data_IF_217430036042
#
_entry.id   IF_217430036042
#
_cell.length_a   1.000
_cell.length_b   1.000
_cell.length_c   1.000
_cell.angle_alpha   90.00
_cell.angle_beta   90.00
_cell.angle_gamma   90.00
#
_symmetry.space_group_name_H-M   'P 1'
#
loop_
_entity.id
_entity.type
_entity.pdbx_description
1 polymer ?
#
# COMPACT_ATOMS: atom_id res chain seq x y z
N UNK A 1 44.79 -35.72 -37.01
CA UNK A 1 43.48 -35.37 -36.59
C UNK A 1 43.36 -35.16 -34.74
N UNK A 2 44.16 -36.06 -34.01
CA UNK A 2 43.84 -35.40 -32.11
C UNK A 2 44.01 -34.32 -31.95
N UNK A 3 44.85 -33.52 -32.34
CA UNK A 3 45.33 -32.19 -32.36
C UNK A 3 44.49 -31.06 -33.18
N UNK A 4 43.74 -31.46 -33.71
CA UNK A 4 42.64 -30.88 -34.20
C UNK A 4 41.26 -30.54 -33.29
N UNK A 5 41.00 -32.23 -32.75
CA UNK A 5 40.13 -32.35 -31.60
C UNK A 5 40.39 -31.86 -30.50
N UNK A 6 41.41 -31.35 -30.05
CA UNK A 6 42.03 -30.31 -28.64
C UNK A 6 41.99 -29.09 -28.95
N UNK A 7 42.31 -28.76 -30.10
CA UNK A 7 41.79 -26.97 -30.34
C UNK A 7 40.57 -26.85 -30.01
N UNK A 8 39.49 -27.68 -30.88
CA UNK A 8 38.03 -27.20 -30.77
C UNK A 8 37.52 -27.47 -29.52
N UNK A 9 37.76 -28.33 -28.65
CA UNK A 9 37.07 -28.53 -27.46
C UNK A 9 37.59 -27.59 -26.64
N UNK A 10 38.98 -26.55 -26.72
CA UNK A 10 39.65 -25.86 -26.20
C UNK A 10 38.56 -24.60 -26.24
N UNK A 11 38.02 -24.28 -27.60
CA UNK A 11 37.66 -22.83 -27.91
C UNK A 11 36.10 -23.30 -27.49
N UNK A 12 35.92 -24.15 -27.08
CA UNK A 12 34.24 -24.75 -26.91
C UNK A 12 34.29 -24.23 -25.54
N UNK A 13 35.56 -24.54 -24.69
CA UNK A 13 35.30 -24.22 -23.26
C UNK A 13 35.49 -23.15 -22.98
N UNK A 14 36.38 -22.20 -23.79
CA UNK A 14 36.75 -20.57 -24.06
C UNK A 14 34.87 -19.77 -23.80
N UNK A 15 34.33 -20.55 -25.32
CA UNK A 15 33.14 -19.85 -25.51
C UNK A 15 31.85 -19.93 -24.22
N UNK A 16 31.78 -21.01 -23.39
CA UNK A 16 30.61 -21.35 -22.42
C UNK A 16 31.53 -20.59 -21.06
N UNK A 17 32.51 -20.40 -20.85
CA UNK A 17 33.04 -19.63 -19.76
C UNK A 17 33.01 -18.17 -20.09
N UNK A 18 32.88 -17.53 -21.48
CA UNK A 18 32.80 -16.24 -21.27
C UNK A 18 31.16 -15.85 -21.65
N UNK A 19 30.16 -16.63 -21.73
CA UNK A 19 29.03 -16.91 -22.01
C UNK A 19 28.92 -16.93 -20.19
N UNK A 20 29.15 -17.46 -19.01
CA UNK A 20 29.06 -17.19 -17.81
C UNK A 20 29.36 -16.27 -17.22
N UNK A 21 30.57 -15.44 -17.79
CA UNK A 21 30.94 -14.49 -16.94
C UNK A 21 30.09 -13.39 -17.08
N UNK A 22 29.57 -12.91 -18.22
CA UNK A 22 28.94 -11.97 -18.74
C UNK A 22 27.12 -12.25 -18.50
N UNK A 23 27.25 -13.70 -17.75
CA UNK A 23 25.75 -13.29 -17.17
C UNK A 23 26.12 -13.50 -15.69
N UNK A 24 27.24 -13.00 -15.40
CA UNK A 24 27.83 -12.94 -13.49
C UNK A 24 28.33 -11.10 -13.72
N UNK A 25 28.61 -11.05 -14.53
CA UNK A 25 28.95 -9.44 -14.93
C UNK A 25 27.92 -8.20 -15.46
N UNK A 26 27.24 -9.02 -16.29
CA UNK A 26 25.93 -8.42 -16.74
C UNK A 26 24.95 -8.40 -15.99
N UNK A 27 24.46 -8.02 -14.44
CA UNK A 27 23.65 -7.55 -13.44
C UNK A 27 23.40 -6.50 -14.35
N UNK A 28 22.48 -6.39 -15.25
CA UNK A 28 21.30 -5.21 -15.56
C UNK A 28 21.09 -4.81 -14.54
N UNK A 29 21.32 -3.33 -13.18
CA UNK A 29 20.48 -3.13 -12.15
C UNK A 29 19.31 -2.99 -12.50
N UNK A 30 18.85 -3.58 -12.32
CA UNK A 30 17.33 -3.37 -12.17
C UNK A 30 16.75 -2.40 -11.51
N UNK A 31 16.84 -0.97 -11.70
CA UNK A 31 16.15 0.25 -11.05
C UNK A 31 14.87 -0.16 -10.62
N UNK A 32 15.03 -0.66 -9.07
CA UNK A 32 13.33 -0.96 -8.87
C UNK A 32 12.36 0.33 -9.15
N UNK A 33 11.83 0.35 -9.76
CA UNK A 33 10.76 1.03 -10.08
C UNK A 33 10.29 1.74 -8.35
N UNK A 34 10.22 3.49 -8.17
CA UNK A 34 10.37 3.82 -7.07
C UNK A 34 8.87 3.88 -6.58
N UNK A 35 8.11 3.19 -5.76
CA UNK A 35 6.44 3.15 -5.15
C UNK A 35 6.26 4.59 -5.01
N UNK A 36 6.63 5.77 -5.31
CA UNK A 36 6.43 7.29 -5.07
C UNK A 36 6.04 7.57 -6.65
N UNK A 37 5.10 8.02 -6.75
CA UNK A 37 4.47 9.04 -7.76
C UNK A 37 4.82 10.55 -7.77
N UNK A 38 5.20 10.86 -8.84
CA UNK A 38 5.53 12.12 -9.33
C UNK A 38 4.15 13.43 -9.58
N UNK A 39 3.00 12.37 -9.34
CA UNK A 39 1.94 13.71 -9.78
C UNK A 39 0.59 12.62 -8.70
N UNK A 40 -0.52 13.55 -8.25
CA UNK A 40 -1.38 12.80 -7.56
C UNK A 40 -2.03 11.38 -8.37
N UNK A 41 -2.04 10.29 -8.26
CA UNK A 41 -2.97 9.01 -9.06
C UNK A 41 -4.05 9.76 -9.48
N UNK A 42 -4.28 8.68 -10.70
CA UNK A 42 -5.55 8.86 -11.69
C UNK A 42 -7.00 8.42 -10.84
N UNK A 43 -8.04 8.93 -11.00
CA UNK A 43 -8.99 8.66 -10.22
C UNK A 43 -9.52 7.49 -11.44
N UNK A 44 -9.50 6.20 -11.28
CA UNK A 44 -9.83 4.73 -11.84
C UNK A 44 -10.96 3.95 -10.32
N UNK A 45 -11.13 3.39 -11.22
CA UNK A 45 -12.08 2.16 -10.63
C UNK A 45 -11.42 0.56 -10.32
N UNK A 46 -10.38 0.73 -10.75
CA UNK A 46 -9.64 -0.73 -10.79
C UNK A 46 -8.99 -1.40 -9.53
N UNK A 47 -8.49 -0.67 -8.72
CA UNK A 47 -8.28 -0.94 -7.55
C UNK A 47 -6.42 -1.34 -7.61
N UNK A 48 -6.04 -0.59 -7.88
CA UNK A 48 -4.58 0.05 -8.64
C UNK A 48 -3.73 0.05 -7.56
N UNK A 49 -4.34 0.17 -6.11
CA UNK A 49 -3.69 0.54 -5.02
C UNK A 49 -3.00 1.58 -4.90
N UNK A 50 -3.25 2.73 -5.24
CA UNK A 50 -2.73 4.08 -5.44
C UNK A 50 -3.68 4.66 -3.84
N UNK A 51 -2.51 5.71 -3.45
CA UNK A 51 -2.97 6.51 -2.66
C UNK A 51 -2.00 7.73 -2.80
N UNK A 52 -2.58 9.50 -2.52
CA UNK A 52 -1.95 10.14 -2.78
C UNK A 52 -2.70 11.80 -2.24
N UNK A 53 -1.94 12.37 -1.37
CA UNK A 53 -2.51 13.60 -0.85
C UNK A 53 -1.60 14.64 -0.47
N UNK A 54 -1.85 15.78 -0.35
CA UNK A 54 -0.80 17.06 0.00
C UNK A 54 -0.75 16.77 1.68
N UNK A 55 0.58 16.61 2.07
CA UNK A 55 1.41 17.47 3.58
C UNK A 55 1.68 18.38 3.62
N UNK A 56 0.95 19.41 4.28
CA UNK A 56 1.31 20.86 4.60
C UNK A 56 2.17 21.19 2.76
N UNK A 57 0.90 21.07 1.92
CA UNK A 57 1.00 22.05 0.70
C UNK A 57 2.16 21.16 -0.20
N UNK A 58 2.67 19.96 0.48
CA UNK A 58 3.89 18.72 -0.32
C UNK A 58 3.37 17.97 -0.67
N UNK A 59 2.95 17.24 -2.11
CA UNK A 59 2.69 16.31 -2.79
C UNK A 59 3.43 14.63 -1.97
N UNK A 60 2.53 13.82 -1.74
CA UNK A 60 2.60 12.49 -0.75
C UNK A 60 1.78 11.26 -2.11
N UNK A 61 2.34 11.10 -2.83
CA UNK A 61 1.68 10.08 -3.52
C UNK A 61 2.37 8.51 -3.55
N UNK A 62 1.98 7.28 -3.31
CA UNK A 62 2.51 6.14 -3.25
C UNK A 62 1.82 5.40 -4.28
N UNK A 63 2.21 3.90 -4.59
CA UNK A 63 1.75 2.90 -5.86
C UNK A 63 2.33 1.71 -4.93
N UNK A 64 1.22 0.56 -4.47
CA UNK A 64 1.71 -0.56 -4.16
C UNK A 64 2.19 -1.23 -5.35
N UNK A 65 2.88 -2.14 -4.89
CA UNK A 65 3.13 -3.35 -6.12
C UNK A 65 3.50 -4.75 -5.36
N UNK A 66 2.06 -5.47 -6.11
CA UNK A 66 1.35 -6.99 -5.69
C UNK A 66 2.78 -7.52 -5.79
N UNK A 67 2.75 -8.34 -4.67
CA UNK A 67 4.15 -9.31 -4.64
C UNK A 67 5.75 -8.89 -4.82
N UNK A 68 5.92 -7.78 -4.02
CA UNK A 68 7.64 -7.87 -3.74
C UNK A 68 7.83 -8.02 -2.79
N UNK A 69 8.37 -8.35 -1.97
CA UNK A 69 9.64 -8.40 -0.42
C UNK A 69 10.23 -7.65 -0.44
N UNK A 70 9.28 -6.48 0.01
CA UNK A 70 9.93 -4.88 0.26
C UNK A 70 8.72 -3.90 -0.20
N UNK A 71 7.74 -3.78 1.31
CA UNK A 71 6.94 -2.94 0.98
C UNK A 71 5.56 -2.94 -0.30
N UNK A 72 4.49 -2.94 0.39
CA UNK A 72 3.34 -3.30 -0.55
C UNK A 72 2.97 -1.64 0.08
N UNK A 73 3.41 -0.78 -0.05
CA UNK A 73 2.98 0.74 0.20
C UNK A 73 1.51 1.27 0.35
N UNK A 74 0.80 0.52 -0.27
CA UNK A 74 -0.75 1.14 -0.01
C UNK A 74 -1.38 -0.51 -0.34
N UNK A 75 -2.13 -0.71 0.96
CA UNK A 75 -2.58 -1.93 1.37
C UNK A 75 -4.22 -2.02 1.61
N UNK A 76 -4.74 -2.47 1.50
CA UNK A 76 -6.02 -2.67 2.54
C UNK A 76 -6.48 -3.76 3.14
N UNK A 77 -7.35 -3.87 3.97
CA UNK A 77 -7.78 -5.22 4.75
C UNK A 77 -9.27 -4.82 5.10
N UNK A 78 -10.16 -5.68 4.73
CA UNK A 78 -11.57 -5.55 5.45
C UNK A 78 -11.93 -6.81 6.32
N UNK A 79 -12.10 -6.39 8.13
CA UNK A 79 -12.15 -7.62 8.79
C UNK A 79 -13.70 -7.61 9.05
N UNK A 80 -14.31 -8.61 9.13
CA UNK A 80 -15.23 -8.79 9.50
C UNK A 80 -15.42 -10.26 10.47
N UNK A 81 -15.40 -10.01 11.62
CA UNK A 81 -15.32 -10.71 12.69
C UNK A 81 -16.20 -10.21 14.17
N UNK A 82 -17.37 -11.82 14.04
CA UNK A 82 -17.98 -11.06 15.45
C UNK A 82 -17.37 -11.52 16.74
N UNK A 83 -15.76 -11.76 16.75
CA UNK A 83 -15.03 -11.66 18.12
C UNK A 83 -13.29 -11.65 17.61
N UNK A 84 -13.08 -9.82 17.85
CA UNK A 84 -11.61 -9.65 17.65
C UNK A 84 -10.99 -9.84 19.23
N UNK A 85 -10.16 -10.75 19.36
CA UNK A 85 -9.06 -11.23 20.22
C UNK A 85 -8.39 -10.03 20.63
N UNK A 86 -8.17 -8.84 20.05
CA UNK A 86 -7.14 -7.63 20.04
C UNK A 86 -7.65 -6.81 21.16
N UNK A 87 -9.28 -6.48 20.96
CA UNK A 87 -10.22 -5.48 21.26
C UNK A 87 -10.96 -6.45 22.62
N UNK A 88 -10.65 -7.44 23.15
CA UNK A 88 -11.68 -8.12 24.28
C UNK A 88 -13.01 -8.48 24.06
N UNK A 89 -13.37 -9.20 22.93
CA UNK A 89 -14.15 -9.96 21.98
C UNK A 89 -15.07 -9.10 21.53
N UNK A 90 -15.00 -7.81 21.49
CA UNK A 90 -16.34 -7.01 20.84
C UNK A 90 -16.04 -6.98 19.10
N UNK A 91 -16.86 -7.63 18.38
CA UNK A 91 -17.50 -7.46 16.85
C UNK A 91 -16.39 -6.44 16.25
N UNK A 92 -15.59 -6.89 15.38
CA UNK A 92 -15.09 -5.69 14.54
C UNK A 92 -15.25 -5.65 13.00
N UNK A 93 -16.01 -4.64 12.80
CA UNK A 93 -16.57 -4.39 11.10
C UNK A 93 -15.93 -3.26 10.80
N UNK A 94 -14.38 -3.59 10.18
CA UNK A 94 -13.59 -2.38 9.49
C UNK A 94 -13.04 -2.74 8.40
N UNK A 95 -12.88 -1.79 7.29
CA UNK A 95 -11.72 -1.96 6.28
C UNK A 95 -10.80 -0.64 6.71
N UNK A 96 -9.37 -1.13 6.75
CA UNK A 96 -8.51 -0.71 7.13
C UNK A 96 -7.83 -0.45 5.92
N UNK A 97 -7.79 0.84 4.98
CA UNK A 97 -6.82 0.85 4.33
C UNK A 97 -4.79 2.01 4.64
N UNK A 98 -4.19 0.83 4.86
CA UNK A 98 -2.72 1.31 5.46
C UNK A 98 -1.80 1.73 3.98
N UNK A 99 -1.08 2.76 4.40
CA UNK A 99 -0.09 3.35 3.71
C UNK A 99 1.22 3.70 4.38
N UNK A 100 1.89 3.34 3.62
CA UNK A 100 3.15 2.67 4.51
C UNK A 100 4.03 4.58 3.85
N UNK A 101 5.43 5.09 4.33
CA UNK A 101 6.09 6.03 3.75
C UNK A 101 7.64 5.70 4.49
N UNK A 102 8.48 6.16 3.73
CA UNK A 102 9.90 6.24 4.30
C UNK A 102 10.50 7.20 5.07
N UNK A 103 9.01 8.22 5.13
CA UNK A 103 9.03 9.51 6.12
C UNK A 103 9.29 9.12 7.76
N UNK A 104 9.99 8.39 8.51
CA UNK A 104 9.73 8.88 9.84
C UNK A 104 8.59 9.25 10.83
N UNK A 105 8.67 10.27 10.54
CA UNK A 105 7.59 11.11 11.48
C UNK A 105 6.22 10.95 10.99
N UNK A 106 5.79 10.16 9.71
CA UNK A 106 4.87 9.90 9.67
C UNK A 106 4.17 8.22 9.80
N UNK A 107 5.73 7.75 8.98
CA UNK A 107 5.47 5.91 8.84
C UNK A 107 4.79 5.17 8.64
N UNK A 108 3.75 5.19 8.80
CA UNK A 108 1.95 4.68 8.17
C UNK A 108 1.25 5.45 8.57
N UNK A 109 0.19 5.53 7.92
CA UNK A 109 -0.96 6.43 7.90
C UNK A 109 -2.03 4.86 7.65
N UNK A 110 -3.15 4.96 8.23
CA UNK A 110 -4.13 3.99 8.50
C UNK A 110 -5.39 5.00 8.05
N UNK A 111 -6.39 4.62 7.02
CA UNK A 111 -7.76 5.18 7.09
C UNK A 111 -8.75 3.85 7.25
N UNK A 112 -9.22 4.38 8.28
CA UNK A 112 -9.99 3.19 8.96
C UNK A 112 -11.79 3.99 8.35
N UNK A 113 -12.45 2.49 7.98
CA UNK A 113 -13.99 2.44 7.48
C UNK A 113 -14.44 1.41 8.68
N UNK A 114 -16.01 1.89 9.36
CA UNK A 114 -16.77 0.90 9.56
C UNK A 114 -17.66 0.53 8.97
N UNK A 115 -17.35 -1.11 8.36
CA UNK A 115 -18.00 -1.58 7.44
C UNK A 115 -19.34 -1.61 7.95
N UNK A 116 -19.89 -1.41 8.89
CA UNK A 116 -21.61 -1.71 9.03
C UNK A 116 -22.23 -0.61 8.36
N UNK A 117 -21.81 0.67 7.91
CA UNK A 117 -22.38 1.42 7.24
C UNK A 117 -21.78 1.98 5.98
N UNK A 118 -20.24 1.28 5.54
CA UNK A 118 -20.08 1.39 4.47
C UNK A 118 -20.88 2.10 3.28
N UNK A 119 -20.64 2.77 2.32
CA UNK A 119 -21.63 3.11 1.16
C UNK A 119 -20.12 3.99 0.58
N UNK A 120 -21.43 3.74 -1.07
CA UNK A 120 -21.08 4.91 -2.05
C UNK A 120 -21.38 6.52 -1.05
N UNK A 121 -20.69 7.26 -1.53
CA UNK A 121 -20.93 8.73 -0.68
C UNK A 121 -20.40 8.89 0.31
N UNK A 122 -20.69 10.25 1.50
CA UNK A 122 -20.10 10.69 2.41
C UNK A 122 -19.56 8.97 3.59
N UNK A 123 -18.68 8.94 4.41
CA UNK A 123 -18.84 8.00 5.26
C UNK A 123 -17.31 9.36 6.19
N UNK A 124 -17.80 8.88 7.56
CA UNK A 124 -17.18 9.28 8.38
C UNK A 124 -15.76 8.08 8.89
N UNK A 125 -14.66 8.79 8.93
CA UNK A 125 -13.64 7.36 8.99
C UNK A 125 -12.50 8.20 9.80
N UNK A 126 -12.11 7.14 11.05
CA UNK A 126 -10.77 7.24 11.84
C UNK A 126 -9.47 7.60 11.09
N UNK A 127 -8.61 8.17 10.41
CA UNK A 127 -7.46 8.38 10.12
C UNK A 127 -6.58 8.61 11.46
N UNK A 128 -4.90 7.86 11.29
CA UNK A 128 -4.17 7.56 12.07
C UNK A 128 -2.81 7.78 11.73
N UNK A 129 -1.76 7.94 12.13
CA UNK A 129 -0.14 7.54 12.13
C UNK A 129 0.27 7.25 13.21
N UNK A 130 1.93 6.79 13.19
CA UNK A 130 2.06 6.33 14.31
C UNK A 130 2.34 7.61 15.28
N UNK A 131 2.62 9.14 14.94
CA UNK A 131 2.52 10.31 15.99
C UNK A 131 1.54 10.88 15.94
N UNK A 132 0.99 10.56 14.97
CA UNK A 132 -0.23 11.72 14.46
C UNK A 132 -1.88 11.45 14.72
N UNK A 133 -2.68 11.90 15.24
CA UNK A 133 -4.21 10.87 14.84
C UNK A 133 -5.09 12.33 14.47
N UNK A 134 -6.40 12.45 14.17
CA UNK A 134 -7.46 13.03 14.33
C UNK A 134 -8.00 12.80 15.81
N UNK A 135 -8.47 14.22 16.24
CA UNK A 135 -10.00 14.29 16.88
C UNK A 135 -10.91 14.01 16.97
N UNK A 136 -11.60 14.08 15.24
CA UNK A 136 -12.61 13.68 14.97
C UNK A 136 -12.33 13.21 13.92
N UNK A 137 -13.46 12.68 13.66
CA UNK A 137 -13.85 11.41 12.32
C UNK A 137 -13.47 12.49 10.83
N UNK A 138 -12.98 11.88 9.93
CA UNK A 138 -12.64 12.70 8.58
C UNK A 138 -13.82 12.27 7.54
N UNK A 139 -14.89 13.19 6.95
CA UNK A 139 -15.37 12.77 5.70
C UNK A 139 -14.60 12.58 4.81
N UNK A 140 -15.11 11.13 4.30
CA UNK A 140 -14.30 10.60 3.38
C UNK A 140 -15.18 10.40 2.29
N UNK A 141 -15.37 10.92 1.02
CA UNK A 141 -16.41 10.34 -0.22
C UNK A 141 -16.03 9.27 -0.69
N UNK A 142 -16.62 8.02 -0.70
CA UNK A 142 -16.20 6.67 -1.37
C UNK A 142 -16.94 6.84 -2.67
N UNK A 143 -16.30 7.04 -3.34
CA UNK A 143 -16.75 7.46 -5.32
C UNK A 143 -17.16 6.29 -6.10
N UNK A 144 -16.16 5.11 -5.43
CA UNK A 144 -16.39 3.72 -6.11
C UNK A 144 -16.71 2.42 -4.83
N UNK A 145 -17.90 1.84 -4.77
CA UNK A 145 -17.38 0.43 -3.94
C UNK A 145 -17.79 -0.32 -4.72
N UNK A 146 -17.24 -1.61 -4.92
CA UNK A 146 -17.19 -3.15 -5.42
C UNK A 146 -17.16 -3.90 -4.32
N UNK A 147 -17.76 -4.80 -3.92
CA UNK A 147 -17.63 -5.55 -2.71
C UNK A 147 -17.24 -7.02 -3.64
N UNK A 148 -17.53 -6.75 -4.64
CA UNK A 148 -17.60 -8.90 -5.32
C UNK A 148 -15.80 -8.31 -5.92
N UNK A 149 -15.49 -7.39 -6.19
CA UNK A 149 -14.28 -7.42 -6.84
C UNK A 149 -13.10 -6.51 -5.58
N UNK A 150 -13.78 -6.25 -4.50
CA UNK A 150 -12.89 -5.82 -3.14
C UNK A 150 -12.18 -4.34 -3.74
N UNK A 151 -13.17 -3.92 -4.27
CA UNK A 151 -11.81 -2.42 -4.62
C UNK A 151 -13.29 -1.34 -3.82
N UNK A 152 -12.13 -0.13 -3.22
CA UNK A 152 -12.61 0.48 -2.76
C UNK A 152 -11.84 2.04 -3.14
N UNK A 153 -12.84 3.20 -3.76
CA UNK A 153 -12.48 4.02 -4.24
C UNK A 153 -12.60 5.41 -3.19
N UNK A 154 -11.70 6.20 -2.99
CA UNK A 154 -12.83 7.70 -2.64
C UNK A 154 -11.84 8.64 -2.46
N UNK A 155 -11.98 9.86 -1.83
CA UNK A 155 -11.45 10.93 -1.80
C UNK A 155 -12.16 11.83 -0.75
N UNK A 156 -11.07 12.94 0.12
CA UNK A 156 -11.08 13.82 1.21
C UNK A 156 -10.84 15.25 0.33
N UNK A 157 -11.12 16.37 0.78
CA UNK A 157 -10.65 17.34 0.86
C UNK A 157 -9.90 18.05 2.10
N UNK A 158 -9.59 17.17 3.07
CA UNK A 158 -9.29 17.83 4.17
C UNK A 158 -8.92 16.91 5.27
N UNK A 159 -7.73 16.18 6.02
CA UNK A 159 -7.78 15.73 7.22
C UNK A 159 -6.86 16.88 7.88
N UNK A 160 -6.68 16.49 9.38
CA UNK A 160 -5.96 17.56 10.39
C UNK A 160 -5.82 16.41 11.61
N UNK A 161 -4.56 16.03 11.42
CA UNK A 161 -4.19 14.98 12.59
C UNK A 161 -2.91 15.68 13.25
N UNK A 162 -3.48 15.69 14.83
CA UNK A 162 -3.01 16.19 16.03
C UNK A 162 -2.02 15.26 16.29
N UNK A 163 -0.62 15.62 16.87
CA UNK A 163 0.50 15.02 17.62
C UNK A 163 -0.04 14.62 18.45
N UNK A 164 0.27 13.33 18.98
CA UNK A 164 -0.47 12.52 20.01
C UNK A 164 -0.03 12.67 21.33
N UNK A 165 1.14 13.09 21.57
CA UNK A 165 2.17 13.76 22.82
C UNK A 165 1.74 15.37 23.02
N UNK A 166 1.38 15.86 21.81
CA UNK A 166 1.53 17.26 22.06
C UNK A 166 -0.27 17.91 20.69
N UNK A 167 -1.48 18.47 21.50
CA UNK A 167 -1.98 18.88 20.83
C UNK A 167 -2.13 20.14 19.46
N UNK A 168 -0.96 20.61 20.52
CA UNK A 168 -0.75 21.97 19.43
C UNK A 168 0.25 22.03 18.18
N UNK A 169 0.89 20.69 18.07
CA UNK A 169 1.31 20.33 17.06
C UNK A 169 0.22 19.44 16.29
N UNK A 170 0.43 20.13 14.60
CA UNK A 170 -0.35 18.79 13.94
C UNK A 170 -0.09 19.05 11.92
N UNK A 171 -0.20 18.54 11.33
CA UNK A 171 -0.20 18.33 10.38
C UNK A 171 -1.43 18.38 9.64
N UNK A 172 -1.90 18.90 8.35
CA UNK A 172 -2.82 19.01 7.42
C UNK A 172 -2.85 18.35 6.24
N UNK A 173 -3.67 17.59 6.11
CA UNK A 173 -3.69 16.26 4.58
C UNK A 173 -4.63 17.38 4.04
N UNK A 174 -4.18 17.70 2.52
CA UNK A 174 -5.64 17.89 1.36
C UNK A 174 -5.76 17.14 0.52
N UNK A 175 -6.23 17.23 -0.71
CA UNK A 175 -7.03 16.51 -1.87
C UNK A 175 -6.08 15.05 -1.68
N UNK A 176 -6.97 14.10 -0.51
CA UNK A 176 -6.21 12.85 -0.60
C UNK A 176 -7.30 12.08 -1.44
N UNK A 177 -6.67 11.21 -1.83
CA UNK A 177 -7.74 10.47 -3.26
C UNK A 177 -6.73 8.86 -2.74
N UNK A 178 -7.75 7.88 -3.15
CA UNK A 178 -6.92 6.58 -3.21
C UNK A 178 -7.56 5.69 -4.07
N UNK A 179 -7.20 4.70 -4.49
CA UNK A 179 -7.94 3.80 -5.74
C UNK A 179 -7.45 2.24 -4.85
N UNK A 180 -8.29 1.89 -4.40
CA UNK A 180 -7.82 0.54 -3.25
C UNK A 180 -8.34 -0.87 -3.79
N UNK A 181 -7.72 -1.54 -3.95
CA UNK A 181 -7.95 -3.07 -3.88
C UNK A 181 -7.94 -4.19 -2.35
N UNK A 182 -8.66 -4.17 -1.39
CA UNK A 182 -8.79 -4.80 -0.10
C UNK A 182 -8.86 -6.40 0.04
N UNK A 183 -8.28 -7.19 0.53
CA UNK A 183 -8.27 -8.33 1.47
C UNK A 183 -9.58 -8.36 2.11
N UNK A 184 -10.30 -9.72 1.58
CA UNK A 184 -11.38 -9.60 3.29
C UNK A 184 -10.91 -11.26 3.94
N UNK A 185 -11.00 -11.06 5.35
CA UNK A 185 -10.27 -12.14 6.06
C UNK A 185 -12.00 -12.14 7.01
N UNK A 186 -12.30 -13.08 6.75
CA UNK A 186 -13.21 -14.21 7.51
C UNK A 186 -12.81 -14.55 8.56
N UNK A 187 -12.73 -14.68 9.85
CA UNK A 187 -12.46 -15.11 10.77
C UNK A 187 -13.98 -15.88 11.72
N UNK A 188 -14.21 -17.18 10.91
CA UNK A 188 -14.96 -18.46 10.85
C UNK A 188 -13.89 -19.36 12.34
N UNK A 189 -14.95 -19.19 13.37
CA UNK A 189 -14.07 -19.96 14.57
C UNK A 189 -14.14 -21.55 14.47
N UNK A 190 -14.64 -21.86 13.08
CA UNK A 190 -15.10 -23.46 13.29
C UNK A 190 -13.38 -23.93 12.62
N UNK A 191 -13.05 -23.42 12.26
CA UNK A 191 -10.81 -23.95 11.79
C UNK A 191 -10.33 -24.23 13.01
N UNK A 192 -11.08 -24.87 14.27
CA UNK A 192 -9.95 -24.92 15.09
C UNK A 192 -10.24 -26.99 15.00
#
# INVERSE_FOLDING_TARGET
MKKLIYLFSMLLLFSSCTSMIERWLGGDDYEEESPYLKHMPEKTMEGNNTFGCYINGKLLAVQGTKGKEGSDFVTAKRIESDNNFAIGWLPAYYLDISIEFEDKDMGHLCVRFDTTNLKEGINHCDMFCNKYAVNDSVDVNVTFLNEEKHIICGEFDKAILYDSDNIKDFITLTKGQFDVKYELREYNSENR
#
